data_IF_289194071223
#
_entry.id   IF_289194071223
#
_cell.length_a   1.000
_cell.length_b   1.000
_cell.length_c   1.000
_cell.angle_alpha   90.00
_cell.angle_beta   90.00
_cell.angle_gamma   90.00
#
_symmetry.space_group_name_H-M   'P 1'
#
loop_
_entity.id
_entity.type
_entity.pdbx_description
1 polymer ?
#
# COMPACT_ATOMS: atom_id res chain seq x y z
N UNK A 1 5.93 -7.96 -14.65
CA UNK A 1 6.34 -8.25 -13.48
C UNK A 1 6.19 -7.05 -12.96
N UNK A 2 7.30 -5.82 -13.04
CA UNK A 2 7.25 -4.59 -12.45
C UNK A 2 5.22 -4.03 -13.07
N UNK A 3 4.85 -3.94 -13.85
CA UNK A 3 3.72 -3.30 -13.95
C UNK A 3 2.43 -4.03 -13.57
N UNK A 4 2.80 -5.39 -12.97
CA UNK A 4 1.41 -6.02 -12.11
C UNK A 4 1.72 -5.55 -10.76
N UNK A 5 3.20 -5.46 -10.25
CA UNK A 5 3.29 -4.72 -8.94
C UNK A 5 3.10 -3.49 -8.67
N UNK A 6 3.23 -3.32 -9.81
CA UNK A 6 2.33 -1.31 -9.57
C UNK A 6 1.07 -1.56 -10.19
N UNK A 7 0.41 -1.91 -10.69
CA UNK A 7 -1.35 -1.85 -10.76
C UNK A 7 -1.35 -2.50 -9.36
N UNK A 8 -0.87 -3.52 -8.77
CA UNK A 8 -1.75 -4.09 -7.36
C UNK A 8 -1.22 -2.78 -6.45
N UNK A 9 -0.10 -2.44 -6.41
CA UNK A 9 0.34 -0.96 -5.33
C UNK A 9 -1.14 0.00 -5.98
N UNK A 10 -1.05 0.51 -6.93
CA UNK A 10 -2.54 1.70 -7.35
C UNK A 10 -3.83 1.01 -6.70
N UNK A 11 -3.93 -0.03 -6.92
CA UNK A 11 -5.84 -0.77 -6.71
C UNK A 11 -5.51 -0.47 -5.27
N UNK A 12 -4.51 -0.91 -4.64
CA UNK A 12 -4.35 -0.83 -3.19
C UNK A 12 -4.61 0.40 -2.29
N UNK A 13 -3.52 1.49 -3.33
CA UNK A 13 -3.60 2.66 -2.83
C UNK A 13 -5.20 3.32 -3.28
N UNK A 14 -5.50 3.52 -4.28
CA UNK A 14 -6.81 3.79 -4.43
C UNK A 14 -8.06 3.53 -3.81
N UNK A 15 -8.25 2.40 -3.31
CA UNK A 15 -8.81 1.47 -2.08
C UNK A 15 -9.08 2.13 -0.64
N UNK A 16 -7.45 2.14 0.09
CA UNK A 16 -6.94 2.73 0.89
C UNK A 16 -7.69 4.49 0.69
N UNK A 17 -7.79 4.86 -0.09
CA UNK A 17 -7.43 6.37 -0.65
C UNK A 17 -9.23 6.56 -0.60
N UNK A 18 -10.22 5.76 -0.79
CA UNK A 18 -11.74 6.02 -0.46
C UNK A 18 -12.51 5.66 0.84
N UNK A 19 -11.11 4.56 1.30
CA UNK A 19 -11.74 3.71 2.53
C UNK A 19 -11.16 5.34 3.72
N UNK A 20 -9.95 6.09 3.74
CA UNK A 20 -9.69 6.77 4.75
C UNK A 20 -10.16 8.20 4.88
N UNK A 21 -10.80 8.45 3.39
CA UNK A 21 -11.64 9.90 2.96
C UNK A 21 -10.25 10.78 2.37
N UNK A 22 -8.99 9.96 1.62
CA UNK A 22 -7.81 10.47 1.39
C UNK A 22 -6.78 11.22 2.35
N UNK A 23 -7.12 10.69 3.71
CA UNK A 23 -5.88 10.94 4.52
C UNK A 23 -5.61 9.90 5.02
N UNK A 24 -4.36 9.52 4.34
CA UNK A 24 -3.35 8.50 4.33
C UNK A 24 -1.89 8.66 5.20
N UNK A 25 -1.31 10.13 5.58
CA UNK A 25 -0.38 10.20 6.16
C UNK A 25 -1.26 10.49 7.31
N UNK A 26 -0.15 10.71 8.48
CA UNK A 26 -0.44 11.58 9.98
C UNK A 26 0.21 12.77 10.19
N UNK A 27 0.32 13.43 10.94
CA UNK A 27 0.45 14.56 11.04
C UNK A 27 2.23 14.84 10.98
N UNK A 28 3.34 13.79 11.67
CA UNK A 28 4.68 13.78 11.02
C UNK A 28 4.48 13.63 9.78
N UNK A 29 4.51 12.55 9.21
CA UNK A 29 3.93 12.72 7.71
C UNK A 29 4.27 13.62 6.91
N UNK A 30 2.81 14.24 7.16
CA UNK A 30 3.14 15.43 6.20
C UNK A 30 3.76 16.74 6.40
N UNK A 31 4.42 16.75 7.71
CA UNK A 31 5.46 17.18 7.90
C UNK A 31 6.97 17.23 7.62
N UNK A 32 7.07 16.04 7.93
CA UNK A 32 8.36 15.38 6.49
C UNK A 32 8.04 15.19 5.11
N UNK A 33 6.88 16.12 4.79
CA UNK A 33 6.25 15.67 3.10
C UNK A 33 6.56 14.18 2.30
N UNK A 34 5.85 13.04 3.46
CA UNK A 34 5.79 11.67 2.81
C UNK A 34 4.67 11.83 2.14
N UNK A 35 4.92 10.95 0.71
CA UNK A 35 4.10 10.35 -0.01
C UNK A 35 3.00 9.09 0.79
N UNK A 36 1.90 9.52 0.04
CA UNK A 36 0.89 8.57 0.79
C UNK A 36 1.08 7.17 0.16
N UNK A 37 1.28 7.87 -1.37
CA UNK A 37 2.02 6.20 -2.32
C UNK A 37 2.84 5.52 -1.59
N UNK A 38 4.26 6.21 -1.27
CA UNK A 38 5.51 5.43 0.01
C UNK A 38 4.94 4.70 0.56
N UNK A 39 4.20 4.74 1.71
CA UNK A 39 3.85 4.18 2.47
C UNK A 39 3.28 2.61 2.00
N UNK A 40 2.85 2.23 0.71
CA UNK A 40 2.75 0.65 -0.05
C UNK A 40 4.35 0.52 -0.44
N UNK A 41 4.81 1.30 -0.87
CA UNK A 41 6.24 0.30 -1.49
C UNK A 41 7.26 0.41 -0.83
N UNK A 42 7.00 1.19 0.05
CA UNK A 42 8.73 1.17 1.16
C UNK A 42 8.56 0.36 2.72
N UNK A 43 9.52 0.36 3.20
CA UNK A 43 9.08 -0.44 4.65
C UNK A 43 8.29 -0.62 5.86
N UNK A 44 7.82 -1.75 5.89
CA UNK A 44 6.86 -1.84 6.75
C UNK A 44 7.27 -0.89 7.97
N UNK A 45 8.27 -0.77 8.86
CA UNK A 45 8.90 0.27 9.69
C UNK A 45 8.04 1.69 9.65
N UNK A 46 8.38 1.99 8.38
CA UNK A 46 8.65 3.07 7.81
C UNK A 46 6.56 3.67 7.51
N UNK A 47 6.17 2.80 7.06
CA UNK A 47 5.06 3.03 6.96
C UNK A 47 3.53 2.88 7.78
N UNK A 48 4.51 2.38 8.85
CA UNK A 48 3.36 2.38 10.00
C UNK A 48 3.74 3.72 10.92
N UNK A 49 4.56 4.16 10.80
CA UNK A 49 4.91 4.92 11.65
C UNK A 49 4.77 6.37 10.55
N UNK A 50 4.75 6.43 10.12
CA UNK A 50 3.89 7.82 8.79
C UNK A 50 2.56 7.50 8.25
N UNK A 51 1.82 6.09 8.54
CA UNK A 51 0.46 6.04 8.72
C UNK A 51 -0.43 6.89 9.17
N UNK A 52 -1.63 7.47 8.59
CA UNK A 52 -2.51 7.87 9.50
C UNK A 52 -3.74 6.90 10.28
N UNK A 53 -4.21 6.98 11.62
CA UNK A 53 -5.24 6.20 11.77
C UNK A 53 -5.98 5.42 11.15
N UNK A 54 -6.49 6.02 10.32
CA UNK A 54 -7.58 5.68 9.53
C UNK A 54 -6.76 3.99 8.34
N UNK A 55 -6.09 4.83 7.83
CA UNK A 55 -4.69 3.93 6.98
C UNK A 55 -4.44 2.37 7.92
N UNK A 56 -3.96 2.50 8.74
CA UNK A 56 -3.85 1.29 10.01
C UNK A 56 -4.96 0.86 10.49
N UNK A 57 -6.20 1.03 10.49
CA UNK A 57 -7.19 0.60 10.64
C UNK A 57 -7.53 -0.19 9.64
N UNK A 58 -7.55 0.32 8.56
CA UNK A 58 -8.06 -0.32 7.15
C UNK A 58 -6.69 -1.58 6.69
N UNK A 59 -5.54 -1.40 7.12
CA UNK A 59 -4.84 -2.42 7.10
C UNK A 59 -5.20 -3.59 8.11
N UNK A 60 -5.88 -3.15 8.54
CA UNK A 60 -6.09 -4.66 9.83
C UNK A 60 -7.27 -5.47 8.89
N UNK A 61 -8.09 -5.18 7.96
CA UNK A 61 -8.85 -6.04 6.90
C UNK A 61 -8.63 -6.24 5.61
N UNK A 62 -7.44 -4.83 5.33
CA UNK A 62 -6.84 -5.09 3.90
C UNK A 62 -5.75 -4.81 4.00
N UNK A 63 -4.91 -5.86 4.46
CA UNK A 63 -3.54 -6.17 4.76
C UNK A 63 -2.51 -5.50 3.51
N UNK A 64 -1.59 -4.45 3.79
CA UNK A 64 -0.26 -3.87 2.69
C UNK A 64 -0.21 -5.57 1.93
N UNK A 65 0.41 -5.50 0.41
CA UNK A 65 1.04 -6.67 0.35
C UNK A 65 2.47 -5.95 0.43
N UNK A 66 3.82 -6.71 0.83
CA UNK A 66 5.02 -6.22 0.18
C UNK A 66 5.43 -6.94 -1.35
N UNK A 67 6.74 -5.98 -1.54
CA UNK A 67 7.00 -6.77 -2.69
C UNK A 67 7.46 -8.27 -2.81
N UNK A 68 8.22 -8.93 -1.43
CA UNK A 68 8.34 -9.81 -0.89
C UNK A 68 7.04 -10.91 -0.96
N UNK A 69 6.12 -10.76 -0.26
CA UNK A 69 4.84 -11.55 -0.40
C UNK A 69 4.29 -11.20 -1.49
N UNK A 70 4.10 -10.22 -2.67
CA UNK A 70 3.54 -9.98 -3.92
C UNK A 70 4.28 -11.05 -4.69
N UNK A 71 5.79 -11.29 -4.94
CA UNK A 71 6.61 -11.97 -5.17
C UNK A 71 6.32 -13.41 -5.34
N UNK A 72 6.08 -13.86 -3.77
CA UNK A 72 5.71 -15.32 -3.63
C UNK A 72 4.16 -15.58 -3.90
N UNK A 73 3.16 -14.44 -3.61
CA UNK A 73 1.86 -14.75 -4.10
C UNK A 73 1.64 -15.03 -5.66
N UNK A 74 2.50 -14.46 -6.42
CA UNK A 74 2.47 -14.25 -8.12
C UNK A 74 2.96 -15.66 -8.22
N UNK A 75 4.14 -16.28 -7.46
CA UNK A 75 5.18 -17.50 -8.15
C UNK A 75 3.75 -18.40 -7.71
N UNK A 76 3.18 -18.47 -6.57
CA UNK A 76 2.22 -19.14 -6.66
C UNK A 76 1.11 -19.69 -7.57
N UNK A 77 0.68 -18.70 -7.73
CA UNK A 77 -0.09 -18.39 -9.22
C UNK A 77 -1.20 -17.87 -8.54
N UNK A 78 -1.62 -17.26 -7.02
CA UNK A 78 -2.62 -16.67 -6.64
C UNK A 78 -3.09 -15.48 -7.04
N UNK A 79 -1.90 -14.86 -7.89
CA UNK A 79 -2.06 -13.61 -8.44
C UNK A 79 -2.18 -13.61 -9.97
N UNK A 80 -3.44 -13.14 -10.79
CA UNK A 80 -2.96 -12.98 -12.27
C UNK A 80 -2.52 -11.75 -12.66
N UNK A 81 -1.79 -11.85 -13.84
CA UNK A 81 -1.39 -11.09 -14.75
C UNK A 81 -1.98 -10.03 -15.30
N UNK A 82 -2.86 -8.99 -14.71
CA UNK A 82 -4.28 -8.22 -15.34
C UNK A 82 -3.38 -7.07 -15.94
N UNK A 83 -2.74 -7.48 -17.17
CA UNK A 83 -1.75 -6.66 -17.89
C UNK A 83 -2.82 -6.19 -19.09
N UNK A 84 -3.14 -5.04 -19.51
CA UNK A 84 -3.79 -4.88 -20.92
C UNK A 84 -3.20 -4.96 -21.59
#
# INVERSE_FOLDING_TARGET
MKDAYDAHVQAAYDKALEATGGVLVNKLGRALHIDGLDLFTGPVSRAHRYASWELLEHWQTTPRLSLKDFESQWVSGEVEYIGA
#
